data_IF_333870848662
#
_entry.id   IF_333870848662
#
_cell.length_a   1.000
_cell.length_b   1.000
_cell.length_c   1.000
_cell.angle_alpha   90.00
_cell.angle_beta   90.00
_cell.angle_gamma   90.00
#
_symmetry.space_group_name_H-M   'P 1'
#
loop_
_entity.id
_entity.type
_entity.pdbx_description
1 polymer ?
#
# COMPACT_ATOMS: atom_id res chain seq x y z
N UNK A 1 -23.70 26.94 5.66
CA UNK A 1 -22.56 26.36 5.87
C UNK A 1 -21.82 25.17 5.70
N UNK A 2 -21.13 24.96 4.68
CA UNK A 2 -20.69 23.35 4.25
C UNK A 2 -20.15 23.13 5.72
N UNK A 3 -20.21 22.13 6.12
CA UNK A 3 -19.38 21.45 7.57
C UNK A 3 -18.48 20.16 6.80
N UNK A 4 -17.42 20.30 6.76
CA UNK A 4 -16.69 19.32 6.01
C UNK A 4 -16.82 17.95 6.97
N UNK A 5 -17.67 17.00 6.58
CA UNK A 5 -18.39 16.01 6.83
C UNK A 5 -16.90 15.00 7.15
N UNK A 6 -15.76 15.15 7.25
CA UNK A 6 -15.07 14.23 7.63
C UNK A 6 -13.31 15.07 7.78
N UNK A 7 -13.10 15.37 9.13
CA UNK A 7 -12.18 16.07 9.81
C UNK A 7 -10.61 14.82 10.03
N UNK A 8 -9.69 15.21 8.95
CA UNK A 8 -8.71 14.36 8.92
C UNK A 8 -8.05 14.27 10.44
N UNK A 9 -8.25 13.29 11.26
CA UNK A 9 -7.39 12.74 12.30
C UNK A 9 -5.61 12.60 11.86
N UNK A 10 -5.19 13.40 11.96
CA UNK A 10 -3.52 13.40 12.38
C UNK A 10 -2.90 12.75 13.42
N UNK A 11 -3.31 11.43 13.62
CA UNK A 11 -2.96 11.03 15.12
C UNK A 11 -1.19 11.59 15.75
N UNK A 12 -0.55 11.41 14.70
CA UNK A 12 1.10 11.82 14.64
C UNK A 12 1.30 13.14 14.93
N UNK A 13 0.49 14.29 15.29
CA UNK A 13 0.76 15.31 15.80
C UNK A 13 -0.48 15.79 17.01
N UNK A 14 -0.91 14.54 17.88
CA UNK A 14 -0.60 14.93 19.04
C UNK A 14 0.37 15.17 19.60
N UNK A 15 -0.14 16.37 20.68
CA UNK A 15 0.51 16.88 21.57
C UNK A 15 1.31 16.06 22.84
N UNK A 16 0.69 14.72 23.33
CA UNK A 16 1.40 13.89 24.06
C UNK A 16 2.21 12.98 23.51
N UNK A 17 1.74 12.40 22.20
CA UNK A 17 2.99 12.00 21.44
C UNK A 17 4.22 13.10 21.20
N UNK A 18 4.40 14.30 20.92
CA UNK A 18 5.59 14.93 20.82
C UNK A 18 6.13 15.26 22.01
N UNK A 19 5.59 15.28 23.59
CA UNK A 19 5.93 15.82 24.35
C UNK A 19 6.54 14.30 25.20
N UNK A 20 5.90 13.39 24.72
CA UNK A 20 6.77 12.20 25.30
C UNK A 20 8.10 11.66 24.21
N UNK A 21 7.99 12.17 22.40
CA UNK A 21 9.07 11.78 21.92
C UNK A 21 10.19 12.74 22.49
N UNK A 22 10.09 14.20 23.09
CA UNK A 22 10.87 14.97 24.13
C UNK A 22 11.48 14.70 25.16
N UNK A 23 10.64 13.39 25.86
CA UNK A 23 11.40 13.11 27.23
C UNK A 23 11.93 11.89 26.91
N UNK A 24 11.85 11.26 25.84
CA UNK A 24 12.84 9.80 25.41
C UNK A 24 14.23 10.31 25.33
N UNK A 25 15.41 9.33 25.53
CA UNK A 25 16.62 9.75 25.64
C UNK A 25 16.05 9.13 24.00
N UNK A 26 17.14 9.86 22.99
CA UNK A 26 17.79 10.03 21.72
C UNK A 26 18.04 8.46 21.64
N UNK A 27 18.52 7.93 22.45
CA UNK A 27 19.41 6.46 22.18
C UNK A 27 18.61 5.40 21.83
N UNK A 28 17.46 5.19 22.13
CA UNK A 28 16.15 4.89 21.91
C UNK A 28 15.46 5.46 20.72
N UNK A 29 15.43 6.39 20.51
CA UNK A 29 14.64 6.89 18.87
C UNK A 29 15.86 6.68 17.53
N UNK A 30 16.85 6.71 18.07
CA UNK A 30 18.07 6.58 16.96
C UNK A 30 17.73 5.67 15.58
N UNK A 31 17.61 5.59 14.62
CA UNK A 31 17.79 5.08 13.80
C UNK A 31 16.50 3.92 13.56
N UNK A 32 15.27 4.55 14.42
CA UNK A 32 14.03 4.16 14.63
C UNK A 32 13.82 2.98 15.38
N UNK A 33 14.65 3.03 16.14
CA UNK A 33 15.05 1.44 17.16
C UNK A 33 13.51 1.52 18.45
N UNK A 34 13.05 2.75 18.69
CA UNK A 34 11.58 2.52 19.64
C UNK A 34 10.44 1.96 18.59
N UNK A 35 10.61 2.67 17.46
CA UNK A 35 9.58 2.29 16.28
C UNK A 35 9.58 0.49 15.99
N UNK A 36 10.55 0.43 16.07
CA UNK A 36 11.12 -1.58 15.34
C UNK A 36 11.00 -2.30 16.36
N UNK A 37 11.05 -2.01 17.86
CA UNK A 37 10.94 -2.66 19.02
C UNK A 37 9.45 -2.82 20.00
N UNK A 38 8.70 -1.46 19.28
CA UNK A 38 7.39 -1.84 19.84
C UNK A 38 6.77 -2.46 18.18
N UNK A 39 6.78 -2.26 16.69
CA UNK A 39 6.12 -3.30 15.93
C UNK A 39 6.10 -4.98 16.51
N UNK A 40 7.62 -4.93 16.67
CA UNK A 40 8.13 -6.64 17.11
C UNK A 40 7.18 -7.26 18.31
N UNK A 41 6.84 -6.03 19.43
CA UNK A 41 6.20 -6.51 20.64
C UNK A 41 4.66 -6.46 20.48
N UNK A 42 4.03 -4.97 19.65
CA UNK A 42 3.11 -5.13 19.79
C UNK A 42 2.17 -5.77 18.36
N UNK A 43 2.68 -5.70 17.41
CA UNK A 43 2.51 -6.34 15.81
C UNK A 43 3.39 -6.89 15.35
N UNK A 44 4.12 -8.66 16.29
CA UNK A 44 4.69 -9.22 15.66
C UNK A 44 4.51 -9.66 13.95
N UNK A 45 3.30 -9.47 14.17
CA UNK A 45 3.02 -10.45 12.35
C UNK A 45 3.62 -9.27 11.40
N UNK A 46 3.16 -8.13 11.35
CA UNK A 46 3.81 -6.69 10.84
C UNK A 46 5.14 -6.98 10.69
N UNK A 47 5.89 -7.13 11.66
CA UNK A 47 7.34 -6.92 12.13
C UNK A 47 8.16 -8.80 11.22
N UNK A 48 7.15 -9.11 11.10
CA UNK A 48 7.68 -10.71 10.49
C UNK A 48 7.31 -10.27 8.74
N UNK A 49 6.68 -9.32 8.58
CA UNK A 49 6.46 -9.18 7.01
C UNK A 49 8.02 -8.97 6.35
N UNK A 50 7.94 -9.32 5.36
CA UNK A 50 9.74 -9.38 4.72
C UNK A 50 9.52 -8.02 3.96
N UNK A 51 10.51 -7.48 3.93
CA UNK A 51 10.57 -6.22 3.51
C UNK A 51 11.73 -6.86 1.55
N UNK A 52 10.94 -6.80 0.65
CA UNK A 52 11.94 -6.98 -0.73
C UNK A 52 13.07 -6.37 -0.95
N UNK A 53 13.24 -5.09 -0.60
CA UNK A 53 14.97 -4.75 -0.94
C UNK A 53 15.95 -5.32 -0.04
N UNK A 54 15.31 -5.87 1.31
CA UNK A 54 16.02 -6.35 1.72
C UNK A 54 16.00 -8.01 2.13
N UNK A 55 15.01 -8.49 1.58
CA UNK A 55 14.80 -10.01 1.59
C UNK A 55 15.05 -10.49 3.46
N UNK A 56 14.74 -9.60 3.92
CA UNK A 56 14.37 -9.71 5.57
C UNK A 56 13.61 -9.24 6.21
N UNK A 57 13.45 -9.67 7.21
CA UNK A 57 11.86 -8.84 8.26
C UNK A 57 12.78 -8.05 9.53
N UNK A 58 11.89 -7.38 9.82
CA UNK A 58 12.36 -6.55 11.36
C UNK A 58 13.17 -7.52 13.00
N UNK A 59 13.04 -8.53 12.46
CA UNK A 59 13.75 -9.43 13.41
C UNK A 59 15.38 -9.49 12.98
N UNK A 60 15.28 -9.83 12.02
CA UNK A 60 16.40 -10.40 11.45
C UNK A 60 17.51 -9.35 10.28
N UNK A 61 16.34 -7.23 10.55
CA UNK A 61 17.15 -6.58 9.77
C UNK A 61 18.48 -6.01 9.69
N UNK A 62 19.17 -6.29 11.27
CA UNK A 62 20.57 -5.97 11.16
C UNK A 62 21.99 -6.99 10.88
N UNK A 63 20.82 -7.91 9.85
CA UNK A 63 22.46 -8.70 9.44
C UNK A 63 22.11 -8.24 7.56
N UNK A 64 21.27 -7.46 7.81
CA UNK A 64 20.66 -7.38 5.87
C UNK A 64 22.18 -7.29 5.06
N UNK A 65 23.19 -6.91 5.48
CA UNK A 65 24.47 -6.71 4.49
C UNK A 65 25.50 -7.88 4.92
N UNK A 66 24.96 -9.43 5.23
CA UNK A 66 25.93 -9.91 5.18
C UNK A 66 25.55 -11.12 4.05
N UNK A 67 25.00 -12.49 4.76
CA UNK A 67 25.12 -13.57 3.67
C UNK A 67 23.38 -12.93 2.62
N UNK A 68 22.88 -12.15 3.06
CA UNK A 68 21.44 -11.96 1.69
C UNK A 68 22.19 -10.98 0.60
N UNK A 69 22.89 -9.93 1.36
CA UNK A 69 23.81 -9.19 0.29
C UNK A 69 24.37 -10.06 -1.29
N UNK A 70 24.86 -10.89 -1.26
CA UNK A 70 25.49 -11.88 -2.50
C UNK A 70 24.34 -12.34 -2.66
N UNK A 71 23.00 -12.91 -1.91
CA UNK A 71 21.90 -13.70 -2.24
C UNK A 71 20.96 -12.45 -3.39
N UNK A 72 21.04 -11.40 -2.75
CA UNK A 72 20.00 -9.83 -3.53
C UNK A 72 20.64 -9.67 -4.97
N UNK A 73 22.18 -10.29 -5.22
CA UNK A 73 22.96 -9.53 -5.77
C UNK A 73 22.60 -10.97 -7.48
N UNK A 74 23.03 -12.08 -6.95
CA UNK A 74 22.37 -13.12 -7.55
C UNK A 74 20.97 -13.13 -8.45
N UNK A 75 19.91 -12.80 -6.94
CA UNK A 75 18.78 -12.44 -7.95
C UNK A 75 18.26 -11.35 -8.46
N UNK A 76 19.23 -10.14 -8.65
CA UNK A 76 19.53 -8.95 -9.41
C UNK A 76 20.16 -9.11 -10.78
N UNK A 77 20.82 -10.04 -10.85
CA UNK A 77 21.72 -10.43 -12.01
C UNK A 77 21.01 -11.71 -12.79
N UNK A 78 19.92 -12.71 -12.21
CA UNK A 78 19.58 -13.42 -12.71
C UNK A 78 18.04 -12.62 -13.51
N UNK A 79 17.43 -11.60 -12.52
CA UNK A 79 16.38 -11.30 -13.36
C UNK A 79 16.84 -10.41 -14.46
N UNK A 80 17.81 -9.07 -14.59
CA UNK A 80 18.68 -8.96 -15.68
C UNK A 80 19.01 -9.91 -17.25
N UNK A 81 19.22 -10.86 -16.60
CA UNK A 81 19.75 -12.01 -17.44
C UNK A 81 18.30 -12.34 -18.28
N UNK A 82 16.85 -12.60 -17.12
CA UNK A 82 15.68 -13.31 -17.96
C UNK A 82 15.08 -11.91 -18.38
N UNK A 83 15.45 -10.58 -18.07
CA UNK A 83 14.52 -9.68 -19.01
C UNK A 83 13.45 -10.03 -18.36
N UNK A 84 12.96 -10.42 -16.66
CA UNK A 84 11.36 -10.35 -15.92
C UNK A 84 11.26 -9.20 -15.67
N UNK A 85 9.82 -8.76 -16.23
CA UNK A 85 9.06 -7.42 -15.98
C UNK A 85 9.13 -7.65 -14.39
N UNK A 86 9.68 -6.54 -13.81
CA UNK A 86 9.80 -6.15 -11.85
C UNK A 86 7.93 -5.25 -12.09
N UNK A 87 7.60 -6.08 -11.18
CA UNK A 87 6.19 -5.84 -10.73
C UNK A 87 6.74 -4.39 -9.34
N UNK A 88 6.64 -3.19 -9.45
CA UNK A 88 7.17 -2.12 -9.18
C UNK A 88 6.09 -1.65 -8.45
N UNK A 89 4.89 -1.27 -8.62
CA UNK A 89 3.66 -0.42 -8.77
C UNK A 89 2.84 -1.41 -7.99
N UNK A 90 2.10 -0.93 -6.86
CA UNK A 90 1.16 -0.76 -6.11
C UNK A 90 0.03 -1.88 -6.88
N UNK A 91 -0.40 -0.59 -7.83
CA UNK A 91 -2.14 -1.07 -8.40
C UNK A 91 -1.19 -2.75 -9.45
N UNK A 92 0.06 -2.67 -9.85
CA UNK A 92 0.62 -3.73 -11.06
C UNK A 92 0.34 -5.22 -9.77
N UNK A 93 0.53 -5.06 -8.70
CA UNK A 93 0.45 -6.78 -7.14
C UNK A 93 -1.06 -6.33 -7.29
N UNK A 94 -1.75 -5.40 -7.30
CA UNK A 94 -2.87 -5.31 -6.79
C UNK A 94 -3.82 -5.67 -7.85
N UNK A 95 -3.77 -5.44 -9.29
CA UNK A 95 -4.86 -5.56 -10.36
C UNK A 95 -4.04 -5.93 -11.63
N UNK A 96 -2.95 -6.27 -11.41
CA UNK A 96 -2.27 -6.62 -12.91
C UNK A 96 -2.39 -7.93 -13.18
N UNK A 97 -3.14 -9.09 -12.22
CA UNK A 97 -3.45 -10.61 -12.90
C UNK A 97 -5.25 -10.34 -13.11
N UNK A 98 -5.90 -11.72 -13.20
CA UNK A 98 -6.92 -12.20 -13.71
C UNK A 98 -7.91 -12.00 -12.62
N UNK A 99 -7.24 -12.05 -11.54
CA UNK A 99 -7.85 -12.18 -10.04
C UNK A 99 -7.95 -10.44 -9.66
N UNK A 100 -7.44 -9.60 -10.26
CA UNK A 100 -7.04 -8.12 -9.44
C UNK A 100 -8.59 -7.86 -11.13
N UNK A 101 -8.18 -8.01 -12.11
CA UNK A 101 -9.59 -7.75 -12.88
C UNK A 101 -10.62 -8.02 -12.21
N UNK A 102 -10.79 -9.24 -12.11
CA UNK A 102 -12.23 -9.55 -11.88
C UNK A 102 -12.25 -8.82 -10.11
N UNK A 103 -11.90 -9.09 -10.05
CA UNK A 103 -11.87 -7.68 -8.46
C UNK A 103 -12.59 -6.92 -8.69
N UNK A 104 -11.58 -5.84 -9.32
CA UNK A 104 -12.32 -4.75 -10.14
C UNK A 104 -13.42 -4.81 -10.73
N UNK A 105 -13.49 -5.71 -11.57
CA UNK A 105 -15.15 -5.91 -12.15
C UNK A 105 -15.84 -6.06 -11.13
N UNK A 106 -16.04 -6.78 -9.94
CA UNK A 106 -16.88 -6.94 -8.91
C UNK A 106 -17.60 -6.28 -8.16
N UNK A 107 -16.00 -5.04 -7.68
CA UNK A 107 -16.51 -4.04 -6.78
C UNK A 107 -16.76 -2.43 -7.66
N UNK A 108 -16.76 -2.86 -8.85
CA UNK A 108 -17.43 -1.08 -9.46
C UNK A 108 -17.94 -1.67 -10.32
N UNK A 109 -18.51 -2.77 -11.11
CA UNK A 109 -19.21 -3.03 -12.29
C UNK A 109 -20.42 -3.48 -11.99
N UNK A 110 -20.46 -4.72 -10.75
CA UNK A 110 -21.50 -5.39 -10.38
C UNK A 110 -22.96 -4.75 -10.79
N UNK A 111 -23.99 -5.08 -10.58
CA UNK A 111 -25.32 -4.23 -10.61
C UNK A 111 -25.63 -4.25 -9.22
N UNK A 112 -26.22 -3.19 -8.68
CA UNK A 112 -26.50 -2.86 -6.93
C UNK A 112 -25.69 -2.89 -6.41
N UNK A 113 -24.63 -1.75 -6.89
CA UNK A 113 -23.47 -1.20 -5.97
C UNK A 113 -23.98 0.38 -6.06
N UNK A 114 -24.00 0.43 -4.79
CA UNK A 114 -24.31 2.59 -4.42
C UNK A 114 -23.58 2.85 -5.01
N UNK A 115 -22.13 2.54 -5.07
CA UNK A 115 -21.63 3.44 -6.41
C UNK A 115 -21.86 3.92 -7.54
N UNK A 116 -23.04 3.53 -8.07
CA UNK A 116 -23.62 3.29 -9.08
C UNK A 116 -24.56 4.61 -9.19
N UNK A 117 -25.23 4.95 -8.09
CA UNK A 117 -26.07 6.23 -7.99
C UNK A 117 -25.31 6.85 -7.56
N UNK A 118 -23.57 7.37 -7.54
CA UNK A 118 -22.65 8.74 -7.88
C UNK A 118 -22.14 8.70 -8.62
N UNK A 119 -21.75 7.57 -9.89
CA UNK A 119 -21.12 7.75 -10.46
C UNK A 119 -21.74 6.45 -11.50
N UNK A 120 -21.72 6.74 -13.21
CA UNK A 120 -22.41 6.13 -13.79
C UNK A 120 -21.35 5.26 -14.45
N UNK A 121 -21.95 3.66 -14.30
CA UNK A 121 -21.32 2.59 -14.84
C UNK A 121 -20.38 2.87 -16.02
N UNK A 122 -21.08 3.33 -17.34
CA UNK A 122 -20.30 3.86 -18.60
C UNK A 122 -19.19 4.34 -18.06
N UNK A 123 -18.94 5.32 -17.20
CA UNK A 123 -17.50 6.44 -16.63
C UNK A 123 -16.64 5.27 -16.19
N UNK A 124 -17.42 4.58 -15.47
CA UNK A 124 -16.37 3.78 -14.89
C UNK A 124 -15.87 2.14 -15.59
N UNK A 125 -16.39 2.15 -16.71
CA UNK A 125 -15.61 1.19 -17.49
C UNK A 125 -14.84 1.49 -18.28
N UNK A 126 -15.55 2.86 -18.83
CA UNK A 126 -14.28 3.53 -19.59
C UNK A 126 -12.77 4.10 -18.51
N UNK A 127 -12.77 4.26 -17.86
CA UNK A 127 -11.76 4.27 -16.90
C UNK A 127 -11.20 2.90 -16.69
N UNK A 128 -11.62 2.13 -16.42
CA UNK A 128 -11.03 0.71 -16.47
C UNK A 128 -10.40 -0.16 -17.88
N UNK A 129 -11.21 0.66 -18.82
CA UNK A 129 -10.39 0.18 -20.26
C UNK A 129 -9.29 0.97 -20.83
N UNK A 130 -9.24 2.31 -19.86
CA UNK A 130 -8.36 3.15 -20.22
C UNK A 130 -7.41 2.68 -19.26
N UNK A 131 -7.26 2.02 -17.77
CA UNK A 131 -6.17 1.78 -16.76
C UNK A 131 -5.72 0.73 -17.64
N UNK A 132 -6.76 -0.17 -18.71
CA UNK A 132 -5.99 -1.40 -18.92
C UNK A 132 -4.90 -1.43 -20.09
N UNK A 133 -5.26 -0.07 -20.89
CA UNK A 133 -4.24 0.05 -21.70
C UNK A 133 -3.21 1.13 -21.26
N UNK A 134 -3.50 1.82 -20.99
CA UNK A 134 -2.17 2.81 -19.88
C UNK A 134 -2.40 3.29 -18.58
N UNK A 135 -2.09 1.94 -17.76
CA UNK A 135 -2.21 2.70 -16.01
C UNK A 135 -1.41 3.48 -15.42
N UNK A 136 -0.68 4.01 -16.07
CA UNK A 136 0.19 5.30 -15.66
C UNK A 136 -0.70 6.30 -16.39
N UNK A 137 -1.24 6.80 -17.23
CA UNK A 137 -1.50 7.80 -18.03
C UNK A 137 -2.53 8.41 -16.63
N UNK A 138 -2.13 9.82 -16.72
CA UNK A 138 -3.19 10.51 -15.82
C UNK A 138 -3.16 10.02 -14.87
N UNK A 139 -2.69 9.37 -13.95
CA UNK A 139 -2.95 8.83 -12.74
C UNK A 139 -3.69 7.93 -12.40
N UNK A 140 -4.40 7.40 -13.68
CA UNK A 140 -5.21 6.05 -13.56
C UNK A 140 -4.98 5.01 -12.55
N UNK A 141 -4.05 4.39 -12.67
CA UNK A 141 -3.49 3.35 -11.53
C UNK A 141 -4.07 3.88 -10.17
N UNK A 142 -3.83 5.38 -9.62
CA UNK A 142 -4.32 5.76 -8.64
C UNK A 142 -5.48 5.83 -8.04
N UNK A 143 -6.33 6.62 -9.39
CA UNK A 143 -7.92 6.82 -9.57
C UNK A 143 -8.93 5.50 -9.21
N UNK A 144 -8.62 4.54 -10.28
CA UNK A 144 -9.01 2.75 -9.88
C UNK A 144 -8.61 2.69 -8.34
N UNK A 145 -7.55 2.88 -7.84
CA UNK A 145 -7.49 2.07 -6.22
C UNK A 145 -8.57 3.13 -5.29
N UNK A 146 -8.48 4.29 -5.59
CA UNK A 146 -9.19 5.69 -4.73
C UNK A 146 -10.40 5.03 -4.67
N UNK A 147 -11.02 4.83 -5.92
CA UNK A 147 -12.41 4.75 -6.49
C UNK A 147 -12.81 3.19 -6.65
N UNK A 148 -11.80 1.75 -5.98
CA UNK A 148 -12.55 0.28 -5.12
C UNK A 148 -12.65 0.68 -3.93
N UNK A 149 -11.68 1.55 -3.32
CA UNK A 149 -12.16 2.04 -1.89
C UNK A 149 -12.91 2.50 -1.52
N UNK A 150 -13.59 3.74 -1.98
CA UNK A 150 -14.67 4.39 -2.29
C UNK A 150 -15.71 3.23 -2.14
N UNK A 151 -15.92 2.69 -3.79
CA UNK A 151 -17.00 2.16 -3.95
C UNK A 151 -17.32 0.59 -2.57
N UNK A 152 -15.83 -0.09 -2.08
CA UNK A 152 -16.22 -0.77 -0.61
C UNK A 152 -16.52 -0.01 0.61
N UNK A 153 -16.07 1.16 0.77
CA UNK A 153 -16.40 2.22 1.83
C UNK A 153 -18.10 2.50 1.64
N UNK A 154 -18.67 2.48 0.89
CA UNK A 154 -19.77 2.72 0.25
C UNK A 154 -21.19 1.32 0.90
N UNK A 155 -20.61 0.22 0.82
CA UNK A 155 -21.03 -1.01 0.96
C UNK A 155 -21.03 -1.25 2.54
N UNK A 156 -19.92 -0.83 3.03
CA UNK A 156 -19.84 -0.79 4.12
C UNK A 156 -20.65 0.03 5.33
N UNK A 157 -20.55 1.31 5.49
CA UNK A 157 -21.07 2.33 6.35
C UNK A 157 -22.45 2.88 5.66
N UNK A 158 -23.02 2.61 4.22
CA UNK A 158 -24.22 2.69 4.18
C UNK A 158 -25.04 1.70 3.88
#
# INVERSE_FOLDING_TARGET
MFQAAAFPRLPFYDTRLTDFFSSVPSAFVQGRRLQVDYLKRFAPDLARVKWQAYDTNLFRHQHFDSWLLPKRAVKKACRLLTRKRIIERNWEVQFGGEKGEAGLRHWLLRPGLRLHDLVSKKKIETLLEGFRVGPLQEGRGYTVSMLLTFSASLERHL
#
